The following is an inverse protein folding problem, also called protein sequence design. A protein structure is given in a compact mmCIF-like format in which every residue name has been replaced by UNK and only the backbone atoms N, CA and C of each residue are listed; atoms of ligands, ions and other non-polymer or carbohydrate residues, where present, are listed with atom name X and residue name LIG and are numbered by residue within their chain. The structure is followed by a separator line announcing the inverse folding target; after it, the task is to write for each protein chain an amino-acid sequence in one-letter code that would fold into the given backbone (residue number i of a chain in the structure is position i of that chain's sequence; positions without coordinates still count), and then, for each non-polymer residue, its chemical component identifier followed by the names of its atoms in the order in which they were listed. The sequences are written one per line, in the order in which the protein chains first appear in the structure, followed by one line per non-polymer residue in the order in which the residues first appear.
data_IF_903861670405
#
_entry.id   IF_903861670405
#
_cell.length_a   1.000
_cell.length_b   1.000
_cell.length_c   1.000
_cell.angle_alpha   90.00
_cell.angle_beta   90.00
_cell.angle_gamma   90.00
#
_symmetry.space_group_name_H-M   'P 1'
#
loop_
_entity.id
_entity.type
_entity.pdbx_description
1 polymer ?
#
# COMPACT_ATOMS: atom_id res chain seq x y z
N UNK A 1 -4.67 7.08 -5.42
CA UNK A 1 -5.26 5.98 -4.45
C UNK A 1 -6.69 6.53 -3.81
N UNK A 2 -7.43 5.74 -4.31
CA UNK A 2 -8.79 5.79 -3.96
C UNK A 2 -9.49 5.29 -3.40
N UNK A 3 -10.04 5.87 -2.02
CA UNK A 3 -10.76 4.64 -1.10
C UNK A 3 -12.08 5.21 -0.92
N UNK A 4 -12.86 4.12 -1.13
CA UNK A 4 -14.29 3.65 -0.59
C UNK A 4 -14.88 3.19 0.50
N UNK A 5 -15.11 4.23 1.67
CA UNK A 5 -15.35 3.78 3.11
C UNK A 5 -17.06 3.85 2.80
N UNK A 6 -17.69 2.45 3.29
CA UNK A 6 -18.71 2.20 3.58
C UNK A 6 -18.73 2.51 4.93
N UNK A 7 -20.09 3.26 5.81
CA UNK A 7 -20.36 3.22 6.90
C UNK A 7 -21.05 2.59 8.33
N UNK A 8 -20.11 2.43 8.85
CA UNK A 8 -20.31 1.40 9.96
C UNK A 8 -19.70 1.31 11.50
N UNK A 9 -20.05 1.71 13.04
CA UNK A 9 -20.12 2.54 13.59
C UNK A 9 -18.42 2.15 14.65
N UNK A 10 -17.93 1.31 13.73
CA UNK A 10 -16.22 0.57 14.36
C UNK A 10 -15.53 0.41 13.25
N UNK A 11 -14.38 0.56 12.91
CA UNK A 11 -13.21 0.45 11.62
C UNK A 11 -13.44 -1.48 11.90
N UNK A 12 -13.73 -2.39 12.97
CA UNK A 12 -13.91 -3.59 13.25
C UNK A 12 -14.89 -4.52 11.81
N UNK A 13 -15.31 -3.72 10.80
CA UNK A 13 -16.69 -3.82 10.01
C UNK A 13 -15.80 -3.53 8.74
N UNK A 14 -15.21 -2.62 8.69
CA UNK A 14 -14.80 -2.32 7.27
C UNK A 14 -13.19 -2.30 6.89
N UNK A 15 -13.46 -3.75 5.86
CA UNK A 15 -12.09 -4.09 5.06
C UNK A 15 -11.70 -2.52 4.41
N UNK A 16 -10.39 -2.10 4.79
CA UNK A 16 -9.44 -1.13 3.72
C UNK A 16 -8.41 -1.88 2.81
N UNK A 17 -8.75 -1.32 1.38
CA UNK A 17 -7.95 -1.84 0.17
C UNK A 17 -6.92 -0.47 -0.01
N UNK A 18 -5.76 -0.96 0.03
CA UNK A 18 -4.49 0.03 -0.18
C UNK A 18 -4.73 -0.41 -1.70
N UNK A 19 -4.12 0.68 -2.91
CA UNK A 19 -3.59 0.39 -3.90
C UNK A 19 -2.59 1.32 -4.29
N UNK A 20 -1.71 1.16 -5.02
CA UNK A 20 -0.36 1.28 -5.63
C UNK A 20 -0.20 1.55 -7.11
N UNK A 21 0.67 2.05 -7.73
CA UNK A 21 1.42 2.14 -9.09
C UNK A 21 2.68 2.54 -8.99
N UNK A 22 3.79 2.13 -10.12
CA UNK A 22 4.34 3.06 -10.30
C UNK A 22 4.76 2.42 -11.85
N UNK A 23 5.45 3.64 -12.33
CA UNK A 23 6.00 3.68 -13.62
C UNK A 23 8.05 3.55 -13.80
N UNK A 24 8.24 2.96 -14.68
CA UNK A 24 9.61 2.40 -14.78
C UNK A 24 9.94 3.17 -16.19
N UNK A 25 11.15 3.81 -16.05
CA UNK A 25 12.27 4.43 -17.35
C UNK A 25 12.55 3.41 -18.52
N UNK A 26 12.14 2.32 -18.75
CA UNK A 26 12.26 0.86 -19.29
C UNK A 26 13.90 0.76 -19.04
N UNK A 27 14.40 0.69 -18.04
CA UNK A 27 15.92 0.01 -18.16
C UNK A 27 15.73 -1.52 -17.21
N UNK A 28 14.51 -1.84 -17.28
CA UNK A 28 13.89 -2.90 -16.73
C UNK A 28 14.59 -3.65 -15.03
N UNK A 29 14.42 -4.93 -14.60
CA UNK A 29 15.09 -5.23 -13.64
C UNK A 29 14.08 -5.40 -12.41
N UNK A 30 14.27 -5.70 -11.26
CA UNK A 30 12.99 -6.09 -10.19
C UNK A 30 13.21 -5.04 -9.14
N UNK A 31 11.61 -4.73 -9.21
CA UNK A 31 11.03 -3.57 -8.35
C UNK A 31 10.60 -4.36 -7.31
N UNK A 32 11.20 -4.03 -5.49
CA UNK A 32 10.88 -4.58 -4.69
C UNK A 32 9.98 -3.84 -3.17
N UNK A 33 9.01 -3.80 -2.64
CA UNK A 33 8.08 -3.28 -2.37
C UNK A 33 7.42 -3.75 -1.11
N UNK A 34 6.65 -3.04 0.07
CA UNK A 34 6.14 -3.83 1.06
C UNK A 34 5.47 -2.45 1.66
N UNK A 35 4.16 -2.82 2.28
CA UNK A 35 3.34 -2.31 2.96
C UNK A 35 3.57 -2.15 4.39
N UNK A 36 3.17 -0.83 4.85
CA UNK A 36 3.27 -0.47 6.45
C UNK A 36 2.14 -0.18 6.73
N UNK A 37 1.25 -0.64 7.84
CA UNK A 37 0.80 -0.82 8.57
C UNK A 37 0.52 0.30 9.62
N UNK A 38 -0.07 1.04 10.24
CA UNK A 38 -0.41 1.70 11.73
C UNK A 38 -1.58 2.03 12.43
N UNK A 39 -1.96 1.18 13.16
CA UNK A 39 -3.04 1.38 14.13
C UNK A 39 -3.05 1.60 15.32
N UNK A 40 -4.07 1.46 16.31
CA UNK A 40 -3.68 1.24 17.70
C UNK A 40 -3.25 -0.06 18.07
N UNK A 41 -3.02 -0.71 17.23
CA UNK A 41 -2.10 -2.54 17.80
C UNK A 41 -0.71 -2.37 17.62
N UNK A 42 -0.41 -0.67 16.25
CA UNK A 42 1.23 -0.82 16.45
C UNK A 42 1.14 -0.55 15.11
N UNK A 43 2.98 -0.60 14.71
CA UNK A 43 3.28 -0.52 13.18
C UNK A 43 3.22 -2.19 13.00
N UNK A 44 3.00 -2.34 11.43
CA UNK A 44 3.14 -3.63 11.01
C UNK A 44 4.07 -3.57 9.97
N UNK A 45 4.99 -4.15 9.46
CA UNK A 45 5.58 -3.80 8.42
C UNK A 45 4.90 -5.69 7.74
N UNK A 46 4.68 -5.31 6.52
CA UNK A 46 3.95 -6.61 5.70
C UNK A 46 5.14 -7.48 5.09
N UNK A 47 5.25 -8.48 3.90
CA UNK A 47 6.07 -9.35 3.64
C UNK A 47 6.70 -8.61 2.47
N UNK A 48 7.69 -8.21 1.78
CA UNK A 48 8.39 -7.86 0.95
C UNK A 48 7.66 -8.48 0.04
N UNK A 49 7.55 -8.02 -1.05
CA UNK A 49 7.06 -8.18 -2.63
C UNK A 49 7.80 -7.62 -3.77
N UNK A 50 7.51 -8.55 -4.63
CA UNK A 50 8.46 -8.05 -5.55
C UNK A 50 7.75 -8.08 -6.78
N UNK A 51 7.88 -7.07 -8.06
CA UNK A 51 7.51 -7.00 -9.67
C UNK A 51 9.02 -7.50 -10.53
N UNK A 52 9.12 -7.98 -11.52
CA UNK A 52 9.97 -8.14 -12.97
C UNK A 52 9.68 -7.09 -13.96
N UNK A 53 10.44 -6.74 -14.02
CA UNK A 53 10.36 -5.53 -15.17
C UNK A 53 11.03 -5.30 -16.52
N UNK A 54 10.72 -5.96 -17.53
CA UNK A 54 11.10 -5.92 -18.40
C UNK A 54 12.11 -5.02 -19.22
N UNK A 55 13.12 -5.19 -20.17
CA UNK A 55 13.96 -4.20 -20.54
C UNK A 55 13.36 -3.43 -21.41
N UNK A 56 12.94 -2.20 -21.56
CA UNK A 56 12.25 -1.13 -22.48
C UNK A 56 10.36 -1.19 -21.87
N UNK A 57 10.63 -1.50 -20.82
CA UNK A 57 9.17 -1.34 -20.34
C UNK A 57 8.88 -0.16 -19.75
N UNK A 58 8.09 0.82 -20.01
CA UNK A 58 7.91 2.14 -19.22
C UNK A 58 5.93 1.74 -19.21
N UNK A 59 5.45 1.17 -19.11
CA UNK A 59 4.31 0.92 -18.37
C UNK A 59 4.42 1.14 -17.11
N UNK A 60 2.86 0.95 -16.40
CA UNK A 60 2.28 1.19 -15.35
C UNK A 60 2.19 -0.06 -15.14
N UNK A 61 3.27 -0.71 -13.47
CA UNK A 61 3.00 -1.76 -12.47
C UNK A 61 1.90 -1.32 -11.68
N UNK A 62 0.50 -2.42 -11.84
CA UNK A 62 0.13 -2.42 -10.25
C UNK A 62 0.89 -2.84 -9.30
N UNK A 63 1.03 -2.33 -8.14
CA UNK A 63 1.39 -3.41 -6.68
C UNK A 63 0.41 -4.12 -6.61
N UNK A 64 0.70 -5.40 -5.44
CA UNK A 64 -0.28 -6.29 -5.14
C UNK A 64 -1.06 -5.31 -3.66
N UNK A 65 -2.59 -5.20 -4.05
CA UNK A 65 -3.27 -4.50 -3.06
C UNK A 65 -2.97 -5.13 -1.74
N UNK A 66 -3.19 -4.16 -0.42
CA UNK A 66 -2.99 -4.64 0.79
C UNK A 66 -4.71 -4.36 1.25
N UNK A 67 -5.05 -5.42 2.19
CA UNK A 67 -6.40 -5.51 2.82
C UNK A 67 -6.75 -6.06 3.77
N UNK A 68 -7.41 -5.23 4.62
CA UNK A 68 -7.11 -5.76 6.11
C UNK A 68 -8.09 -5.02 7.05
N UNK A 69 -8.41 -5.07 8.30
CA UNK A 69 -9.89 -4.76 8.96
C UNK A 69 -9.04 -4.02 10.18
N UNK A 70 -8.49 -2.47 10.23
CA UNK A 70 -8.64 -1.81 11.24
C UNK A 70 -9.04 -1.64 12.15
N UNK A 71 -8.06 -2.02 13.77
CA UNK A 71 -8.49 -1.75 15.22
C UNK A 71 -8.95 -0.07 15.14
N UNK A 72 -8.43 0.74 14.87
CA UNK A 72 -8.89 2.17 15.12
C UNK A 72 -8.19 3.11 13.92
N UNK A 73 -8.38 4.67 13.91
CA UNK A 73 -7.37 5.03 12.59
C UNK A 73 -6.30 4.72 12.64
N UNK A 74 -5.46 5.00 11.81
CA UNK A 74 -4.51 4.95 11.04
C UNK A 74 -3.77 5.65 10.03
N UNK A 75 -2.75 4.71 9.45
CA UNK A 75 -1.99 5.00 8.36
C UNK A 75 -1.54 3.90 7.30
N UNK A 76 -1.30 4.31 6.38
CA UNK A 76 -0.92 3.10 5.23
C UNK A 76 0.03 3.75 4.27
N UNK A 77 1.33 2.87 3.68
CA UNK A 77 2.49 3.64 3.46
C UNK A 77 3.09 2.28 2.73
N UNK A 78 3.11 2.21 1.06
CA UNK A 78 3.60 2.03 0.65
C UNK A 78 5.67 2.29 0.24
N UNK A 79 6.22 1.21 1.08
CA UNK A 79 7.56 1.17 0.57
C UNK A 79 8.12 0.71 -0.58
N UNK A 80 9.28 1.45 -1.73
CA UNK A 80 9.82 0.75 -2.15
C UNK A 80 11.41 0.82 -1.68
N UNK A 81 11.58 -0.83 -1.69
CA UNK A 81 13.10 -1.20 -1.04
C UNK A 81 14.06 -0.79 -1.91
N UNK A 82 13.69 -1.72 -3.41
CA UNK A 82 14.93 -1.45 -4.71
C UNK A 82 13.64 -0.65 -5.68
N UNK A 83 14.26 0.28 -6.48
CA UNK A 83 14.96 1.16 -6.01
C UNK A 83 14.35 1.81 -4.86
N UNK A 84 14.87 2.65 -3.84
CA UNK A 84 14.52 2.97 -2.79
C UNK A 84 13.73 4.63 -2.39
N UNK A 85 12.49 4.49 -2.51
CA UNK A 85 11.58 5.43 -2.59
C UNK A 85 10.30 5.37 -1.56
N UNK A 86 9.95 6.17 -1.13
CA UNK A 86 9.07 5.94 -0.18
C UNK A 86 7.83 7.31 -0.28
N UNK A 87 6.55 6.32 -0.89
CA UNK A 87 5.08 7.22 -0.78
C UNK A 87 4.70 7.65 0.50
N UNK A 88 4.15 9.45 0.35
CA UNK A 88 3.72 9.73 1.97
C UNK A 88 2.88 8.98 1.96
N UNK A 89 2.79 8.64 3.83
CA UNK A 89 1.55 7.59 4.21
C UNK A 89 0.00 8.25 4.18
N UNK A 90 -0.86 7.18 3.50
CA UNK A 90 -1.99 7.67 3.85
C UNK A 90 -2.40 7.50 5.31
N UNK A 91 -3.36 8.45 5.83
CA UNK A 91 -4.18 8.24 6.84
C UNK A 91 -5.73 8.28 6.65
N UNK A 92 -6.43 6.80 7.43
CA UNK A 92 -7.41 6.65 7.42
C UNK A 92 -8.11 7.18 8.49
N UNK A 93 -9.50 7.31 8.85
CA UNK A 93 -10.21 7.43 9.93
C UNK A 93 -11.80 6.57 10.22
N UNK A 94 -11.75 5.88 11.17
CA UNK A 94 -12.72 4.80 11.17
C UNK A 94 -13.80 6.10 11.68
N UNK A 95 -15.21 5.53 10.54
CA UNK A 95 -16.05 6.37 11.57
C UNK A 95 -16.93 5.87 12.73
N UNK A 96 -17.72 6.34 13.51
CA UNK A 96 -18.49 5.92 14.94
C UNK A 96 -19.29 5.53 14.33
#
# INVERSE_FOLDING_TARGET
MAWKVNGSNKCKLDTITANGAFRTNGVGGTVTYQWIRKDSNGTQVLPLQSIVVAVGDSSAHAVAADQWIPASNGSEQLVFTNPAFAVAPQSFTCRP
#
